data_IF_936605829100
#
_entry.id   IF_936605829100
#
_cell.length_a   1.000
_cell.length_b   1.000
_cell.length_c   1.000
_cell.angle_alpha   90.00
_cell.angle_beta   90.00
_cell.angle_gamma   90.00
#
_symmetry.space_group_name_H-M   'P 1'
#
loop_
_entity.id
_entity.type
_entity.pdbx_description
1 polymer ?
#
# COMPACT_ATOMS: atom_id res chain seq x y z
N UNK A 1 -19.30 -14.12 -18.74
CA UNK A 1 -18.07 -12.72 -18.98
C UNK A 1 -18.78 -11.88 -18.86
N UNK A 2 -18.49 -10.95 -17.78
CA UNK A 2 -18.99 -9.93 -17.69
C UNK A 2 -18.36 -8.56 -18.56
N UNK A 3 -19.24 -7.24 -18.59
CA UNK A 3 -18.49 -6.51 -19.76
C UNK A 3 -18.62 -5.56 -19.01
N UNK A 4 -17.68 -4.68 -18.39
CA UNK A 4 -17.23 -3.36 -18.25
C UNK A 4 -17.26 -2.20 -19.39
N UNK A 5 -18.12 -1.56 -19.48
CA UNK A 5 -18.27 -0.23 -20.21
C UNK A 5 -17.79 0.94 -19.46
N UNK A 6 -16.86 1.46 -19.70
CA UNK A 6 -16.32 2.62 -18.97
C UNK A 6 -16.13 4.06 -20.35
N UNK A 7 -17.09 4.70 -19.94
CA UNK A 7 -17.03 6.44 -20.53
C UNK A 7 -16.37 7.00 -20.20
N UNK A 8 -15.97 8.34 -20.88
CA UNK A 8 -15.03 9.32 -20.91
C UNK A 8 -13.85 9.71 -20.18
N UNK A 9 -13.40 8.71 -20.68
CA UNK A 9 -11.73 7.97 -20.44
C UNK A 9 -11.35 8.99 -21.46
N UNK A 10 -10.05 9.81 -20.29
CA UNK A 10 -9.68 10.90 -20.71
C UNK A 10 -8.41 10.63 -22.35
N UNK A 11 -8.69 11.17 -23.41
CA UNK A 11 -7.21 10.90 -24.26
C UNK A 11 -6.21 10.49 -23.80
N UNK A 12 -5.48 11.34 -23.33
CA UNK A 12 -3.75 10.95 -22.46
C UNK A 12 -4.16 10.00 -21.78
N UNK A 13 -4.87 9.32 -21.31
CA UNK A 13 -4.89 8.51 -20.19
C UNK A 13 -5.34 7.04 -21.33
N UNK A 14 -5.89 6.97 -22.17
CA UNK A 14 -6.29 5.76 -23.15
C UNK A 14 -4.96 5.94 -23.93
N UNK A 15 -3.95 6.80 -24.93
CA UNK A 15 -2.76 6.72 -24.98
C UNK A 15 -1.79 6.45 -24.50
N UNK A 16 -1.57 6.74 -23.12
CA UNK A 16 -0.30 5.89 -21.76
C UNK A 16 -0.94 4.59 -22.03
N UNK A 17 -1.93 4.23 -21.70
CA UNK A 17 -2.43 2.89 -21.44
C UNK A 17 -2.05 1.84 -22.94
N UNK A 18 -2.31 2.47 -23.86
CA UNK A 18 -2.21 2.08 -25.19
C UNK A 18 -0.96 1.61 -25.53
N UNK A 19 0.08 2.67 -25.08
CA UNK A 19 1.56 2.79 -24.80
C UNK A 19 2.08 1.84 -24.51
N UNK A 20 1.46 1.54 -22.93
CA UNK A 20 2.08 0.46 -22.08
C UNK A 20 1.64 -1.17 -22.55
N UNK A 21 0.33 -1.32 -23.22
CA UNK A 21 0.08 -2.81 -23.80
C UNK A 21 0.69 -2.48 -25.16
N UNK A 22 1.47 -1.77 -25.45
CA UNK A 22 2.44 -2.36 -26.90
C UNK A 22 4.26 -2.41 -26.57
N UNK A 23 4.26 -1.57 -25.49
CA UNK A 23 5.66 -2.52 -25.23
C UNK A 23 5.69 -3.81 -24.08
N UNK A 24 4.96 -3.57 -23.81
CA UNK A 24 4.72 -4.91 -22.51
C UNK A 24 4.31 -6.14 -23.78
N UNK A 25 3.53 -6.10 -25.20
CA UNK A 25 3.09 -6.86 -25.97
C UNK A 25 1.67 -7.68 -25.83
N UNK A 26 0.88 -6.96 -25.09
CA UNK A 26 -0.46 -7.05 -24.92
C UNK A 26 -1.33 -6.81 -25.92
N UNK A 27 -2.61 -6.72 -25.50
CA UNK A 27 -3.55 -6.36 -25.93
C UNK A 27 -3.88 -5.24 -24.72
N UNK A 28 -4.82 -3.93 -25.71
CA UNK A 28 -5.54 -2.94 -24.89
C UNK A 28 -6.22 -3.71 -23.65
N UNK A 29 -7.45 -4.41 -23.95
CA UNK A 29 -8.03 -4.73 -23.06
C UNK A 29 -7.36 -6.01 -22.35
N UNK A 30 -6.39 -6.63 -22.32
CA UNK A 30 -5.62 -7.79 -21.14
C UNK A 30 -4.83 -6.50 -20.62
N UNK A 31 -4.10 -5.11 -21.08
CA UNK A 31 -3.54 -4.63 -19.96
C UNK A 31 -4.47 -3.88 -19.24
N UNK A 32 -6.28 -3.28 -19.88
CA UNK A 32 -6.71 -2.78 -18.84
C UNK A 32 -6.75 -3.57 -17.35
N UNK A 33 -7.46 -5.29 -18.36
CA UNK A 33 -7.75 -5.98 -17.19
C UNK A 33 -6.59 -6.35 -15.87
N UNK A 34 -5.60 -6.21 -16.40
CA UNK A 34 -3.80 -6.27 -15.54
C UNK A 34 -3.82 -5.09 -14.40
N UNK A 35 -3.88 -3.86 -15.46
CA UNK A 35 -4.27 -2.64 -14.42
C UNK A 35 -5.11 -2.82 -13.35
N UNK A 36 -6.28 -3.01 -13.44
CA UNK A 36 -7.30 -3.26 -12.93
C UNK A 36 -7.06 -4.22 -11.52
N UNK A 37 -6.93 -5.47 -11.86
CA UNK A 37 -6.15 -5.97 -10.94
C UNK A 37 -5.23 -5.66 -10.13
N UNK A 38 -3.94 -5.03 -10.46
CA UNK A 38 -2.67 -4.47 -9.64
C UNK A 38 -3.99 -3.04 -8.28
N UNK A 39 -4.66 -2.53 -9.17
CA UNK A 39 -5.15 -1.28 -8.36
C UNK A 39 -5.82 -2.02 -7.49
N UNK A 40 -6.56 -2.85 -7.21
CA UNK A 40 -7.30 -3.98 -6.40
C UNK A 40 -6.33 -4.41 -5.56
N UNK A 41 -5.34 -5.43 -5.95
CA UNK A 41 -4.87 -5.87 -4.67
C UNK A 41 -3.90 -4.62 -4.14
N UNK A 42 -3.70 -3.31 -4.73
CA UNK A 42 -2.90 -2.53 -4.26
C UNK A 42 -3.64 -1.72 -2.70
N UNK A 43 -5.17 -1.52 -3.16
CA UNK A 43 -5.81 -1.35 -2.37
C UNK A 43 -6.69 -2.20 -1.19
N UNK A 44 -6.74 -2.85 -1.45
CA UNK A 44 -6.79 -4.20 -0.28
C UNK A 44 -5.34 -4.26 0.86
N UNK A 45 -4.07 -4.51 -0.01
CA UNK A 45 -3.17 -4.06 0.83
C UNK A 45 -3.38 -2.96 1.64
N UNK A 46 -3.40 -1.73 1.17
CA UNK A 46 -3.83 -0.86 2.05
C UNK A 46 -4.38 -0.83 2.96
N UNK A 47 -5.23 -1.49 2.63
CA UNK A 47 -6.66 -1.65 3.79
C UNK A 47 -6.17 -2.26 5.11
N UNK A 48 -5.45 -3.75 4.78
CA UNK A 48 -5.08 -4.54 5.76
C UNK A 48 -3.96 -3.73 6.56
N UNK A 49 -2.75 -3.57 5.88
CA UNK A 49 -1.78 -2.37 6.34
C UNK A 49 -2.28 -1.58 7.41
N UNK A 50 -3.38 -0.54 7.21
CA UNK A 50 -4.24 0.63 8.23
C UNK A 50 -4.68 -0.05 8.83
N UNK A 51 -4.85 -1.84 8.67
CA UNK A 51 -5.71 -2.18 10.46
C UNK A 51 -4.68 -2.72 10.99
N UNK A 52 -3.72 -3.31 10.99
CA UNK A 52 -2.21 -3.68 11.43
C UNK A 52 -1.77 -2.86 12.28
N UNK A 53 -1.68 -1.41 11.45
CA UNK A 53 -1.01 -0.63 12.07
C UNK A 53 -1.78 0.45 13.15
N UNK A 54 -3.03 0.31 13.32
CA UNK A 54 -4.38 0.62 14.27
C UNK A 54 -3.91 -0.27 15.26
N UNK A 55 -4.39 -1.60 14.65
CA UNK A 55 -3.81 -2.75 16.14
C UNK A 55 -2.49 -3.15 17.21
N UNK A 56 -1.10 -2.17 16.40
CA UNK A 56 -0.30 -2.00 16.89
C UNK A 56 -0.50 -0.57 17.96
N UNK A 57 -1.24 0.39 17.29
CA UNK A 57 -0.99 1.44 18.09
C UNK A 57 -1.78 1.20 19.29
N UNK A 58 -3.24 0.61 18.85
CA UNK A 58 -4.20 0.39 20.11
C UNK A 58 -3.10 -0.51 21.40
N UNK A 59 -2.49 -1.42 21.07
CA UNK A 59 -1.64 -2.58 21.80
C UNK A 59 -0.51 -2.07 22.50
N UNK A 60 0.12 -0.69 21.95
CA UNK A 60 1.10 0.33 22.44
C UNK A 60 1.20 0.56 23.51
N UNK A 61 2.02 -0.35 24.41
CA UNK A 61 3.01 0.36 26.10
C UNK A 61 3.38 1.66 25.84
N UNK A 62 2.87 2.59 26.24
CA UNK A 62 2.94 4.46 26.86
C UNK A 62 3.68 3.99 28.11
N UNK A 63 4.94 4.00 27.78
CA UNK A 63 5.57 4.48 29.62
C UNK A 63 5.06 5.79 30.30
N UNK A 64 4.66 5.32 31.38
CA UNK A 64 4.39 6.99 32.18
C UNK A 64 5.53 8.12 31.89
N UNK A 65 5.16 9.34 31.99
CA UNK A 65 5.77 10.31 31.71
C UNK A 65 7.34 10.13 32.43
N UNK A 66 7.05 9.66 34.11
CA UNK A 66 8.26 9.75 34.81
C UNK A 66 9.20 8.46 34.42
N UNK A 67 8.85 7.77 33.72
CA UNK A 67 9.30 6.57 33.15
C UNK A 67 11.38 6.97 32.51
N UNK A 68 12.37 6.39 33.40
CA UNK A 68 13.61 7.14 33.04
C UNK A 68 14.04 6.37 31.70
N UNK A 69 14.57 7.30 31.14
CA UNK A 69 15.57 7.19 29.64
C UNK A 69 15.83 5.81 29.55
N UNK A 70 15.51 4.93 28.78
CA UNK A 70 15.86 3.66 28.23
C UNK A 70 17.01 3.32 27.90
N UNK A 71 17.95 4.41 27.62
CA UNK A 71 19.86 4.41 27.80
C UNK A 71 20.17 4.62 28.81
N UNK A 72 19.79 5.48 29.96
CA UNK A 72 20.46 5.33 30.94
C UNK A 72 20.29 4.09 32.17
N UNK A 73 19.06 3.65 31.93
CA UNK A 73 19.08 1.87 32.56
C UNK A 73 19.71 0.92 31.92
N UNK A 74 20.22 1.03 30.30
CA UNK A 74 20.69 0.13 29.66
C UNK A 74 22.41 0.31 30.50
N UNK A 75 22.85 1.86 30.64
CA UNK A 75 23.77 2.25 31.14
C UNK A 75 24.54 1.46 32.61
N UNK A 76 23.35 1.61 33.42
CA UNK A 76 23.54 0.84 34.45
C UNK A 76 23.38 -0.63 34.42
N UNK A 77 22.77 -0.93 33.89
CA UNK A 77 23.42 -2.37 33.63
C UNK A 77 24.36 -3.08 33.04
N UNK A 78 24.97 -2.13 32.50
CA UNK A 78 26.56 -2.58 32.01
C UNK A 78 27.59 -1.88 32.83
N UNK A 79 27.11 -1.39 33.44
CA UNK A 79 28.35 -1.02 34.73
C UNK A 79 28.04 -2.03 35.97
N UNK A 80 27.42 -3.02 36.12
CA UNK A 80 27.19 -4.21 36.66
C UNK A 80 28.12 -4.95 36.64
#
# INVERSE_FOLDING_TARGET
MNTLHVRSVPDSLYKRIRSLANIKNRSLSAQVITLLEQAVDAEERRVEQKKVLNSIQRRRFKAPKDTPDSLELLREDRGR
#
